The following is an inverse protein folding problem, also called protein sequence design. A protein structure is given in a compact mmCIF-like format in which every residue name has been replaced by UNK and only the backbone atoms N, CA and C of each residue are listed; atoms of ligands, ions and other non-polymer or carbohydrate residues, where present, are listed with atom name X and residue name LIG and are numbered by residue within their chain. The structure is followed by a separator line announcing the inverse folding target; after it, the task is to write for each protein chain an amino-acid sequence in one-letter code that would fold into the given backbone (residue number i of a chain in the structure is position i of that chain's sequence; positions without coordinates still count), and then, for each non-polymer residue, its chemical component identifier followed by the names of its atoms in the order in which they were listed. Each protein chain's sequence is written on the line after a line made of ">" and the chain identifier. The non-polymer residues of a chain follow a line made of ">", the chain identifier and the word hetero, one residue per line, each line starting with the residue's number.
data_IF_242561796936
#
_entry.id   IF_242561796936
#
_cell.length_a   1.000
_cell.length_b   1.000
_cell.length_c   1.000
_cell.angle_alpha   90.00
_cell.angle_beta   90.00
_cell.angle_gamma   90.00
#
_symmetry.space_group_name_H-M   'P 1'
#
loop_
_entity.id
_entity.type
_entity.pdbx_description
1 polymer ?
#
# COMPACT_ATOMS: atom_id res chain seq x y z
N UNK A 1 -6.76 -37.25 -20.38
CA UNK A 1 -6.76 -35.90 -19.25
C UNK A 1 -5.65 -34.80 -19.64
N UNK A 2 -4.97 -34.75 -20.85
CA UNK A 2 -3.95 -34.25 -21.21
C UNK A 2 -3.88 -33.00 -21.75
N UNK A 3 -5.37 -32.61 -22.41
CA UNK A 3 -5.96 -31.26 -22.96
C UNK A 3 -6.21 -29.98 -21.86
N UNK A 4 -6.63 -30.40 -21.17
CA UNK A 4 -7.05 -29.22 -19.95
C UNK A 4 -5.60 -28.42 -19.45
N UNK A 5 -5.12 -28.76 -19.55
CA UNK A 5 -3.52 -28.13 -18.85
C UNK A 5 -2.59 -28.06 -20.09
N UNK A 6 -3.41 -26.60 -20.87
CA UNK A 6 -2.80 -25.87 -21.78
C UNK A 6 -2.16 -24.88 -21.67
N UNK A 7 -1.03 -24.27 -22.30
CA UNK A 7 0.06 -23.20 -21.68
C UNK A 7 -1.34 -21.78 -21.55
N UNK A 8 -2.19 -21.61 -22.27
CA UNK A 8 -3.44 -21.07 -22.06
C UNK A 8 -3.90 -20.94 -20.77
N UNK A 9 -4.19 -22.14 -20.01
CA UNK A 9 -4.84 -22.52 -18.56
C UNK A 9 -3.97 -21.88 -17.84
N UNK A 10 -2.83 -22.21 -18.13
CA UNK A 10 -1.90 -21.63 -17.01
C UNK A 10 -1.64 -20.21 -17.02
N UNK A 11 -1.30 -19.25 -18.04
CA UNK A 11 -1.34 -18.18 -17.91
C UNK A 11 -2.56 -17.46 -17.86
N UNK A 12 -3.53 -18.24 -17.95
CA UNK A 12 -5.37 -17.37 -17.21
C UNK A 12 -5.12 -17.40 -15.87
N UNK A 13 -4.81 -18.90 -15.22
CA UNK A 13 -4.86 -19.11 -13.66
C UNK A 13 -3.94 -18.10 -13.27
N UNK A 14 -2.54 -17.75 -13.70
CA UNK A 14 -1.42 -16.77 -13.14
C UNK A 14 -2.23 -15.61 -13.09
N UNK A 15 -2.98 -15.05 -14.22
CA UNK A 15 -3.36 -13.73 -14.25
C UNK A 15 -4.59 -13.71 -12.94
N UNK A 16 -5.30 -14.81 -12.83
CA UNK A 16 -6.26 -15.17 -11.37
C UNK A 16 -5.57 -14.60 -10.44
N UNK A 17 -4.55 -15.25 -10.19
CA UNK A 17 -3.74 -15.10 -8.89
C UNK A 17 -3.12 -14.05 -8.60
N UNK A 18 -2.61 -13.54 -10.05
CA UNK A 18 -1.44 -12.08 -9.69
C UNK A 18 -2.79 -10.85 -9.32
N UNK A 19 -4.14 -10.36 -10.19
CA UNK A 19 -4.70 -9.18 -9.65
C UNK A 19 -4.92 -9.21 -8.47
N UNK A 20 -5.54 -10.17 -7.56
CA UNK A 20 -5.66 -10.44 -6.01
C UNK A 20 -4.43 -10.16 -5.71
N UNK A 21 -3.65 -10.50 -5.73
CA UNK A 21 -2.36 -10.46 -5.21
C UNK A 21 -2.01 -9.21 -4.85
N UNK A 22 -1.49 -8.67 -6.45
CA UNK A 22 -1.30 -7.13 -6.34
C UNK A 22 -2.14 -6.39 -5.71
N UNK A 23 -3.62 -6.83 -5.48
CA UNK A 23 -4.65 -5.59 -5.43
C UNK A 23 -5.04 -5.51 -3.43
N UNK A 24 -4.19 -7.19 -3.08
CA UNK A 24 -4.50 -7.05 -1.62
C UNK A 24 -3.00 -6.62 -1.05
N UNK A 25 -1.76 -6.44 -1.77
CA UNK A 25 -0.55 -5.60 -1.31
C UNK A 25 -0.73 -4.60 -1.76
N UNK A 26 -1.28 -4.02 -2.34
CA UNK A 26 -1.66 -2.31 -2.73
C UNK A 26 -2.47 -1.88 -1.32
N UNK A 27 -3.55 -2.53 -1.49
CA UNK A 27 -4.31 -2.21 -0.17
C UNK A 27 -3.34 -2.31 1.18
N UNK A 28 -2.67 -3.07 1.18
CA UNK A 28 -1.91 -3.33 3.13
C UNK A 28 -1.07 -2.37 2.95
N UNK A 29 -0.46 -2.27 1.28
CA UNK A 29 0.90 -0.76 1.77
C UNK A 29 -0.39 0.53 1.71
N UNK A 30 -0.90 0.83 1.52
CA UNK A 30 -1.80 1.77 1.41
C UNK A 30 -2.56 2.17 3.05
N UNK A 31 -2.78 0.99 3.53
CA UNK A 31 -2.86 0.97 5.42
C UNK A 31 -1.89 1.24 5.73
N UNK A 32 -0.20 0.58 5.54
CA UNK A 32 0.68 0.86 6.62
C UNK A 32 1.30 2.44 6.26
N UNK A 33 0.62 2.89 4.83
CA UNK A 33 1.84 4.04 4.83
C UNK A 33 1.08 5.16 5.90
N UNK A 34 0.02 5.42 6.64
CA UNK A 34 -0.31 6.54 7.19
C UNK A 34 0.80 6.17 8.76
N UNK A 35 1.01 4.63 9.24
CA UNK A 35 1.57 4.60 10.16
C UNK A 35 3.25 5.07 9.79
N UNK A 36 3.61 5.13 8.31
CA UNK A 36 5.09 5.36 8.35
C UNK A 36 4.69 6.67 8.42
N UNK A 37 4.55 7.64 7.37
CA UNK A 37 4.20 8.88 7.88
C UNK A 37 4.41 9.61 9.03
N UNK A 38 3.46 9.07 9.78
CA UNK A 38 3.07 9.18 11.59
C UNK A 38 4.81 8.98 12.30
N UNK A 39 5.39 7.90 11.89
CA UNK A 39 6.70 7.64 12.71
C UNK A 39 7.68 8.98 11.73
N UNK A 40 7.34 9.17 10.57
CA UNK A 40 8.37 10.18 9.90
C UNK A 40 8.15 11.74 10.38
N UNK A 41 7.00 11.92 11.16
CA UNK A 41 6.32 13.32 11.60
C UNK A 41 7.17 13.45 12.94
N UNK A 42 6.71 12.28 14.23
CA UNK A 42 7.80 12.06 15.42
C UNK A 42 9.45 12.19 15.04
N UNK A 43 9.77 11.80 13.99
CA UNK A 43 11.68 11.77 14.00
C UNK A 43 11.56 13.10 13.65
N UNK A 44 11.09 14.10 12.66
CA UNK A 44 11.05 15.21 12.22
C UNK A 44 11.04 16.32 13.47
N UNK A 45 9.96 16.23 14.48
CA UNK A 45 9.47 16.52 15.71
C UNK A 45 11.20 16.45 16.44
N UNK A 46 11.60 15.03 16.66
CA UNK A 46 12.52 14.75 17.60
C UNK A 46 14.00 15.57 17.01
N UNK A 47 13.97 16.02 15.81
CA UNK A 47 15.08 16.48 15.20
C UNK A 47 14.97 18.37 15.55
N UNK A 48 13.67 19.07 15.95
CA UNK A 48 13.70 20.39 16.26
C UNK A 48 12.62 20.71 14.91
N UNK A 49 12.55 20.28 13.66
CA UNK A 49 12.08 20.38 12.64
C UNK A 49 10.40 20.66 12.78
N UNK A 50 9.73 21.40 12.83
CA UNK A 50 8.61 21.90 12.66
C UNK A 50 7.31 21.83 12.09
N UNK A 51 8.32 22.29 10.83
CA UNK A 51 7.68 22.42 9.28
C UNK A 51 7.36 20.88 8.82
N UNK A 52 8.56 20.45 8.98
CA UNK A 52 8.41 19.40 8.23
C UNK A 52 7.84 18.25 9.42
N UNK A 53 7.62 17.99 10.51
CA UNK A 53 6.81 17.27 11.57
C UNK A 53 5.48 17.44 10.81
N UNK A 54 4.88 18.90 10.45
CA UNK A 54 3.10 19.40 10.55
C UNK A 54 3.49 18.63 8.87
N UNK A 55 3.90 18.82 7.93
CA UNK A 55 4.27 17.84 6.36
C UNK A 55 3.87 16.46 6.12
N UNK A 56 4.50 15.94 7.31
CA UNK A 56 4.83 14.44 7.77
C UNK A 56 3.17 14.10 7.98
N UNK A 57 2.79 15.11 9.25
CA UNK A 57 1.59 14.43 9.73
C UNK A 57 0.19 15.01 8.70
N UNK A 58 -0.05 16.13 8.20
CA UNK A 58 -0.81 16.22 6.94
C UNK A 58 -0.60 15.45 5.86
N UNK A 59 0.19 14.39 6.05
CA UNK A 59 0.46 13.41 4.64
C UNK A 59 -0.46 12.21 5.27
N UNK A 60 0.03 11.97 6.53
CA UNK A 60 -0.33 11.03 7.48
C UNK A 60 -1.81 10.96 7.32
N UNK A 61 -2.47 12.19 7.81
CA UNK A 61 -3.69 12.24 7.54
C UNK A 61 -4.74 12.19 6.16
N UNK A 62 -3.85 12.49 5.24
CA UNK A 62 -4.35 11.99 3.98
C UNK A 62 -4.53 10.76 3.70
N UNK A 63 -3.02 10.30 3.86
CA UNK A 63 -3.19 8.85 3.50
C UNK A 63 -3.86 7.47 4.37
N UNK A 64 -4.59 8.47 5.34
CA UNK A 64 -5.46 7.63 6.63
C UNK A 64 -6.88 7.92 5.82
N UNK A 65 -6.74 9.41 5.07
CA UNK A 65 -8.40 9.49 4.45
C UNK A 65 -8.51 8.23 2.67
N UNK A 66 -7.53 8.41 2.38
CA UNK A 66 -7.32 7.40 1.27
C UNK A 66 -7.64 5.91 1.64
N UNK A 67 -6.92 5.75 2.53
CA UNK A 67 -7.07 4.20 2.84
C UNK A 67 -8.46 3.68 3.45
N UNK A 68 -9.25 5.04 3.96
CA UNK A 68 -10.35 4.50 4.55
C UNK A 68 -11.65 4.36 3.33
N UNK A 69 -11.47 5.25 1.85
CA UNK A 69 -12.03 5.54 0.98
C UNK A 69 -12.09 4.07 -0.27
N UNK A 70 -10.62 3.90 -0.04
CA UNK A 70 -10.46 2.57 -1.11
C UNK A 70 -10.95 0.92 -0.42
#
# INVERSE_FOLDING_TARGET
>A
MDKILNETFYKVFLIVCLVPAVILIGKAFLLVSPVIFWILSYMAFKKGSQKEAIMWLIFAVLGLILAFVI
#
